data_IF_599048281820
#
_entry.id   IF_599048281820
#
_cell.length_a   1.000
_cell.length_b   1.000
_cell.length_c   1.000
_cell.angle_alpha   90.00
_cell.angle_beta   90.00
_cell.angle_gamma   90.00
#
_symmetry.space_group_name_H-M   'P 1'
#
loop_
_entity.id
_entity.type
_entity.pdbx_description
1 polymer ?
#
# COMPACT_ATOMS: atom_id res chain seq x y z
N UNK A 1 23.71 -25.52 -22.57
CA UNK A 1 24.07 -24.57 -21.81
C UNK A 1 23.49 -24.18 -20.55
N UNK A 2 23.54 -24.30 -19.46
CA UNK A 2 22.94 -24.00 -17.95
C UNK A 2 22.11 -23.26 -17.85
N UNK A 3 20.88 -23.39 -17.52
CA UNK A 3 19.66 -21.97 -17.21
C UNK A 3 20.13 -22.84 -15.73
N UNK A 4 20.88 -22.10 -14.80
CA UNK A 4 21.12 -22.08 -13.28
C UNK A 4 19.68 -21.16 -12.82
N UNK A 5 18.38 -21.97 -12.45
CA UNK A 5 17.59 -21.19 -11.56
C UNK A 5 17.84 -20.45 -10.27
N UNK A 6 18.03 -19.00 -10.24
CA UNK A 6 18.49 -18.45 -9.35
C UNK A 6 17.91 -18.67 -8.11
N UNK A 7 18.05 -19.05 -7.39
CA UNK A 7 17.89 -19.53 -6.20
C UNK A 7 17.54 -18.30 -4.95
N UNK A 8 16.13 -17.54 -5.04
CA UNK A 8 16.44 -16.30 -4.06
C UNK A 8 14.54 -16.64 -4.08
N UNK A 9 14.39 -15.76 -2.53
CA UNK A 9 13.61 -15.46 -2.12
C UNK A 9 12.02 -15.01 -2.76
N UNK A 10 12.91 -14.30 -4.25
CA UNK A 10 12.07 -13.46 -5.00
C UNK A 10 11.77 -14.31 -6.45
N UNK A 11 12.30 -15.65 -6.69
CA UNK A 11 12.10 -16.39 -7.66
C UNK A 11 11.18 -16.19 -8.55
N UNK A 12 10.11 -16.55 -7.34
CA UNK A 12 8.80 -16.84 -8.72
C UNK A 12 8.23 -15.61 -9.10
N UNK A 13 8.52 -14.50 -7.95
CA UNK A 13 7.73 -13.36 -8.57
C UNK A 13 8.73 -12.61 -9.73
N UNK A 14 10.31 -12.84 -10.02
CA UNK A 14 10.75 -13.00 -10.99
C UNK A 14 10.44 -13.22 -12.61
N UNK A 15 10.04 -14.84 -12.40
CA UNK A 15 9.80 -15.36 -13.32
C UNK A 15 8.25 -15.39 -13.68
N UNK A 16 7.55 -14.56 -12.49
CA UNK A 16 6.17 -14.10 -13.69
C UNK A 16 6.13 -13.05 -13.98
N UNK A 17 6.98 -12.31 -13.05
CA UNK A 17 6.82 -11.04 -13.42
C UNK A 17 7.91 -9.91 -14.16
N UNK A 18 8.91 -10.94 -14.76
CA UNK A 18 10.25 -9.91 -15.10
C UNK A 18 11.08 -9.35 -13.96
N UNK A 19 12.01 -9.84 -13.92
CA UNK A 19 12.89 -9.04 -12.42
C UNK A 19 13.36 -7.54 -12.79
N UNK A 20 13.20 -6.54 -13.88
CA UNK A 20 12.56 -5.66 -13.89
C UNK A 20 11.86 -4.65 -13.23
N UNK A 21 10.42 -5.74 -13.12
CA UNK A 21 9.27 -5.29 -12.41
C UNK A 21 9.27 -5.47 -11.06
N UNK A 22 10.06 -6.39 -10.52
CA UNK A 22 10.18 -6.71 -9.40
C UNK A 22 11.32 -6.13 -8.92
N UNK A 23 12.36 -5.66 -9.48
CA UNK A 23 13.38 -4.14 -9.14
C UNK A 23 12.69 -3.21 -8.62
N UNK A 24 11.48 -2.55 -9.63
CA UNK A 24 10.52 -1.64 -9.49
C UNK A 24 9.91 -1.62 -8.02
N UNK A 25 8.91 -2.91 -7.82
CA UNK A 25 8.53 -3.15 -6.64
C UNK A 25 8.94 -2.05 -5.41
N UNK A 26 10.55 -3.00 -5.36
CA UNK A 26 11.50 -2.97 -4.30
C UNK A 26 11.92 -1.50 -4.10
N UNK A 27 11.15 -0.19 -4.85
CA UNK A 27 11.20 1.44 -4.76
C UNK A 27 9.95 1.98 -4.39
N UNK A 28 8.37 1.21 -4.53
CA UNK A 28 7.29 1.35 -4.57
C UNK A 28 7.31 2.16 -2.59
N UNK A 29 6.84 3.53 -2.85
CA UNK A 29 6.04 3.99 -1.54
C UNK A 29 4.86 3.56 -1.41
N UNK A 30 4.22 3.07 -0.39
CA UNK A 30 3.09 2.38 -0.33
C UNK A 30 2.58 3.28 1.31
N UNK A 31 1.37 4.14 1.10
CA UNK A 31 0.44 4.38 2.43
C UNK A 31 -0.45 3.68 2.78
N UNK A 32 -0.77 2.75 3.60
CA UNK A 32 -1.43 1.94 4.54
C UNK A 32 -2.24 2.55 5.38
N UNK A 33 -3.21 3.11 5.16
CA UNK A 33 -4.38 4.17 6.06
C UNK A 33 -4.87 3.02 6.68
N UNK A 34 -4.72 2.38 8.23
CA UNK A 34 -5.83 1.52 8.59
C UNK A 34 -4.78 0.46 9.27
N UNK A 35 -4.42 0.06 10.34
CA UNK A 35 -3.52 -1.20 10.61
C UNK A 35 -4.88 -2.01 10.79
N UNK A 36 -6.05 -2.23 10.43
CA UNK A 36 -7.46 -2.69 11.09
C UNK A 36 -7.06 -4.48 10.58
N UNK A 37 -8.05 -5.31 10.92
CA UNK A 37 -7.89 -6.49 10.60
C UNK A 37 -7.52 -6.62 9.33
N UNK A 38 -8.06 -5.94 8.18
CA UNK A 38 -7.59 -5.58 6.86
C UNK A 38 -6.31 -5.18 6.76
N UNK A 39 -5.92 -4.16 7.49
CA UNK A 39 -4.41 -3.75 7.76
C UNK A 39 -3.30 -4.52 8.11
N UNK A 40 -4.43 -5.60 8.84
CA UNK A 40 -3.04 -6.76 9.50
C UNK A 40 -3.18 -7.99 8.47
N UNK A 41 -3.62 -7.67 7.62
CA UNK A 41 -3.51 -8.76 6.49
C UNK A 41 -2.53 -8.19 5.20
N UNK A 42 -2.86 -6.94 5.00
CA UNK A 42 -2.06 -6.12 3.88
C UNK A 42 -0.74 -6.13 4.49
N UNK A 43 -0.18 -6.05 5.45
CA UNK A 43 1.04 -5.73 6.11
C UNK A 43 1.62 -7.14 6.68
N UNK A 44 0.84 -8.39 6.76
CA UNK A 44 1.33 -9.78 5.89
C UNK A 44 1.84 -10.38 5.35
N UNK A 45 1.56 -9.14 3.97
CA UNK A 45 2.21 -9.44 2.51
C UNK A 45 3.41 -9.20 3.07
N UNK A 46 3.85 -8.07 3.41
CA UNK A 46 5.21 -7.62 3.94
C UNK A 46 6.51 -9.04 4.41
N UNK A 47 5.38 -9.79 4.87
CA UNK A 47 5.85 -10.90 5.97
C UNK A 47 6.58 -12.31 4.79
N UNK A 48 5.70 -12.39 3.75
CA UNK A 48 5.96 -13.26 2.64
C UNK A 48 7.31 -12.77 2.27
N UNK A 49 8.46 -14.04 2.30
CA UNK A 49 9.56 -13.69 1.61
C UNK A 49 9.62 -13.38 -0.12
N UNK A 50 8.49 -13.83 -0.61
CA UNK A 50 8.47 -13.27 -2.01
C UNK A 50 7.44 -11.61 -2.28
N UNK A 51 7.55 -11.36 -1.70
CA UNK A 51 6.87 -9.94 -1.86
C UNK A 51 7.77 -8.60 -1.70
N UNK A 52 8.25 -7.74 -2.41
CA UNK A 52 8.70 -6.14 -2.21
C UNK A 52 8.00 -5.70 -2.35
N UNK A 53 7.82 -5.22 -0.67
CA UNK A 53 7.17 -3.93 -0.60
C UNK A 53 8.08 -3.46 0.18
N UNK A 54 9.18 -2.27 -0.30
CA UNK A 54 10.21 -1.72 0.79
C UNK A 54 10.39 -0.72 1.20
N UNK A 55 9.40 0.48 1.33
CA UNK A 55 8.59 1.51 1.61
C UNK A 55 7.46 1.39 2.38
N UNK A 56 7.28 0.75 3.14
CA UNK A 56 5.61 0.80 3.69
C UNK A 56 4.87 1.70 4.65
N UNK A 57 4.09 2.83 4.65
CA UNK A 57 3.97 3.68 5.93
C UNK A 57 2.44 2.68 6.19
N UNK A 58 2.73 3.24 7.48
CA UNK A 58 1.31 2.01 8.68
C UNK A 58 0.73 3.60 9.43
N UNK A 59 -0.39 3.42 9.24
CA UNK A 59 -1.21 3.60 9.86
C UNK A 59 -2.25 3.09 10.86
N UNK A 60 -2.46 3.39 12.32
CA UNK A 60 -3.06 2.30 13.23
C UNK A 60 -4.77 2.91 13.23
N UNK A 61 -5.91 2.04 12.93
CA UNK A 61 -7.38 2.41 13.58
C UNK A 61 -7.69 1.71 14.78
N UNK A 62 -8.56 1.57 16.00
CA UNK A 62 -8.34 0.95 17.12
C UNK A 62 -9.72 0.29 16.53
N UNK A 63 -9.98 -0.77 15.82
CA UNK A 63 -10.92 -2.14 15.71
C UNK A 63 -9.77 -3.25 15.32
N UNK A 64 -10.32 -4.34 16.22
CA UNK A 64 -10.36 -6.19 15.67
C UNK A 64 -8.86 -6.73 14.64
N UNK A 65 -7.97 -7.28 15.40
CA UNK A 65 -6.95 -7.63 15.09
C UNK A 65 -6.12 -8.64 15.56
N UNK A 66 -5.60 -9.83 14.59
CA UNK A 66 -4.94 -11.05 15.07
C UNK A 66 -3.32 -10.42 15.35
N UNK A 67 -2.93 -9.45 15.03
CA UNK A 67 -1.58 -9.22 15.10
C UNK A 67 -1.19 -9.18 16.55
N UNK A 68 -2.29 -8.66 17.04
CA UNK A 68 -1.73 -8.06 18.72
C UNK A 68 -2.03 -9.22 19.54
N UNK A 69 -1.26 -9.21 20.54
CA UNK A 69 -1.38 -9.98 21.58
C UNK A 69 -1.72 -9.26 22.81
N UNK A 70 -2.36 -10.01 23.68
CA UNK A 70 -2.76 -9.40 25.21
C UNK A 70 -1.84 -8.47 25.73
N UNK A 71 -0.51 -8.36 25.51
CA UNK A 71 0.69 -7.72 25.93
C UNK A 71 0.59 -6.25 25.28
N UNK A 72 0.06 -6.24 24.01
CA UNK A 72 0.44 -5.37 23.39
C UNK A 72 -0.76 -3.91 23.35
N UNK A 73 -1.61 -4.70 24.45
CA UNK A 73 -2.71 -3.49 25.05
C UNK A 73 -2.29 -2.02 25.70
N UNK A 74 -2.80 -1.16 24.91
CA UNK A 74 -2.08 0.54 24.69
C UNK A 74 -0.71 0.70 24.04
N UNK A 75 -0.57 -0.16 22.78
CA UNK A 75 0.75 0.24 21.94
C UNK A 75 0.12 0.78 20.56
N UNK A 76 0.95 1.76 19.91
CA UNK A 76 0.06 2.00 18.73
C UNK A 76 0.20 0.63 18.00
N UNK A 77 -1.07 0.25 16.98
CA UNK A 77 -1.25 -0.58 15.87
C UNK A 77 -0.13 -0.37 14.90
N UNK A 78 0.45 0.88 14.47
CA UNK A 78 1.57 0.87 13.12
C UNK A 78 2.82 0.50 13.97
N UNK A 79 3.10 0.75 15.31
CA UNK A 79 4.34 0.17 15.60
C UNK A 79 4.57 -1.26 16.16
N UNK A 80 3.28 -1.65 16.53
CA UNK A 80 3.36 -3.56 16.79
C UNK A 80 3.60 -4.25 15.04
N UNK A 81 2.59 -3.79 14.20
CA UNK A 81 2.79 -4.50 13.12
C UNK A 81 4.00 -4.20 12.12
N UNK A 82 4.83 -2.92 12.32
CA UNK A 82 6.46 -2.58 11.67
C UNK A 82 7.24 -3.50 12.50
N UNK A 83 6.96 -3.68 13.92
CA UNK A 83 8.08 -4.48 14.58
C UNK A 83 7.75 -5.96 14.47
N UNK A 84 6.71 -6.39 14.25
CA UNK A 84 6.31 -7.66 14.09
C UNK A 84 7.47 -8.32 12.20
N UNK A 85 6.45 -7.35 11.23
CA UNK A 85 6.91 -7.17 9.99
C UNK A 85 8.31 -7.20 9.98
N UNK A 86 9.55 -6.32 10.31
CA UNK A 86 10.87 -6.50 10.67
C UNK A 86 11.29 -7.65 11.07
N UNK A 87 10.73 -8.13 12.62
CA UNK A 87 11.27 -9.58 12.47
C UNK A 87 11.24 -10.54 11.64
N UNK A 88 9.88 -10.48 10.93
CA UNK A 88 10.10 -11.75 9.89
C UNK A 88 10.43 -11.53 8.70
N UNK A 89 10.68 -10.11 8.09
CA UNK A 89 11.52 -9.53 7.06
C UNK A 89 12.17 -8.63 7.28
N UNK A 90 13.58 -8.70 7.60
CA UNK A 90 14.62 -8.04 7.98
C UNK A 90 14.63 -6.50 6.23
N UNK A 91 13.86 -7.30 5.06
CA UNK A 91 14.51 -6.33 4.17
C UNK A 91 13.31 -5.22 4.10
N UNK A 92 12.36 -5.29 4.68
CA UNK A 92 11.14 -4.75 4.97
C UNK A 92 11.58 -3.57 5.07
N UNK A 93 11.08 -2.30 5.19
CA UNK A 93 11.18 -0.96 5.87
C UNK A 93 9.77 -0.44 6.05
N UNK A 94 9.53 -0.07 7.18
CA UNK A 94 8.01 0.29 7.51
C UNK A 94 8.25 1.44 8.60
N UNK A 95 7.74 2.45 8.12
CA UNK A 95 7.69 3.95 8.64
C UNK A 95 6.41 4.11 10.04
N UNK A 96 5.86 3.48 11.27
CA UNK A 96 4.91 3.17 11.80
C UNK A 96 4.31 5.16 11.72
N UNK A 97 3.21 5.12 11.48
CA UNK A 97 2.58 6.30 11.92
C UNK A 97 1.25 6.27 12.98
N UNK A 98 1.57 7.04 14.54
CA UNK A 98 0.60 7.01 14.95
C UNK A 98 -0.22 8.37 14.80
N UNK A 99 -0.97 8.65 14.45
CA UNK A 99 -1.76 10.12 13.93
C UNK A 99 -2.93 9.56 13.49
N UNK A 100 -3.77 10.59 13.80
CA UNK A 100 -5.20 11.19 13.02
C UNK A 100 -4.75 11.28 11.25
N UNK A 101 -5.20 11.09 10.69
CA UNK A 101 -5.57 11.10 9.02
C UNK A 101 -5.53 12.24 8.42
N UNK A 102 -6.43 12.72 9.42
CA UNK A 102 -7.38 14.35 9.03
C UNK A 102 -6.31 15.67 9.84
N UNK A 103 -5.09 15.27 10.32
CA UNK A 103 -4.22 16.33 11.09
C UNK A 103 -4.13 17.17 9.85
N UNK A 104 -3.32 18.36 10.24
CA UNK A 104 -2.79 19.18 8.73
C UNK A 104 -1.51 19.05 8.11
N UNK A 105 -1.15 18.11 9.01
CA UNK A 105 0.54 17.99 8.48
C UNK A 105 0.12 16.64 7.16
N UNK A 106 -0.73 15.73 7.20
CA UNK A 106 -1.44 15.01 6.16
C UNK A 106 -2.21 15.90 5.01
N UNK A 107 -0.87 16.66 4.25
CA UNK A 107 -1.45 17.51 3.07
C UNK A 107 -1.55 16.89 1.82
N UNK A 108 -1.63 17.94 0.40
CA UNK A 108 -1.38 16.82 -0.38
C UNK A 108 -0.34 16.66 -0.93
N UNK A 109 0.66 17.95 -0.29
CA UNK A 109 2.44 17.32 -0.81
C UNK A 109 2.60 16.43 -0.74
N UNK A 110 2.11 15.63 1.29
CA UNK A 110 2.48 14.52 1.84
C UNK A 110 2.04 13.47 1.42
N UNK A 111 0.58 13.00 0.95
CA UNK A 111 0.19 12.35 0.11
C UNK A 111 1.08 12.44 -1.31
N UNK A 112 1.51 13.31 -2.03
CA UNK A 112 2.33 13.18 -3.59
C UNK A 112 3.44 12.12 -2.87
N UNK A 113 4.11 12.11 -1.88
CA UNK A 113 5.44 11.46 -1.25
C UNK A 113 4.96 9.71 -1.70
N UNK A 114 3.93 9.54 -1.84
CA UNK A 114 3.53 8.13 -2.30
C UNK A 114 3.11 7.77 -3.59
N UNK A 115 3.81 6.31 -4.18
CA UNK A 115 3.44 5.93 -5.60
C UNK A 115 1.69 5.36 -5.41
N UNK A 116 1.34 4.99 -4.52
CA UNK A 116 -0.04 4.01 -4.21
C UNK A 116 -0.57 4.04 -2.65
N UNK A 117 -2.15 4.53 -2.29
CA UNK A 117 -2.47 4.18 -1.20
C UNK A 117 -3.34 3.15 -0.80
N UNK A 118 -3.19 2.52 0.07
CA UNK A 118 -3.84 1.45 0.28
C UNK A 118 -4.83 1.78 1.70
N UNK A 119 -6.47 1.55 1.67
CA UNK A 119 -7.22 2.17 2.66
C UNK A 119 -7.81 1.03 3.42
N UNK A 120 -7.38 0.87 4.27
CA UNK A 120 -8.05 -0.32 5.26
C UNK A 120 -8.90 0.64 6.82
N UNK A 121 -9.66 1.61 6.34
CA UNK A 121 -10.05 2.57 7.57
C UNK A 121 -11.46 1.55 7.73
N UNK A 122 -12.55 1.62 9.24
CA UNK A 122 -13.24 1.43 9.90
C UNK A 122 -15.04 1.71 9.66
N UNK A 123 -14.49 3.21 8.97
CA UNK A 123 -15.33 4.15 9.69
C UNK A 123 -15.22 5.07 7.90
N UNK A 124 -16.69 5.86 7.92
CA UNK A 124 -17.04 6.58 6.18
C UNK A 124 -15.97 7.62 6.49
N UNK A 125 -15.94 8.53 6.80
CA UNK A 125 -15.68 9.90 7.43
C UNK A 125 -13.67 9.55 7.16
N UNK A 126 -13.68 9.25 7.72
CA UNK A 126 -11.96 8.92 7.13
C UNK A 126 -11.95 8.50 5.68
N UNK A 127 -12.81 7.33 5.70
CA UNK A 127 -12.64 7.32 4.09
C UNK A 127 -12.75 8.04 3.07
N UNK A 128 -13.70 8.95 3.67
CA UNK A 128 -14.01 9.89 2.57
C UNK A 128 -12.90 11.09 2.25
N UNK A 129 -12.24 11.06 3.97
CA UNK A 129 -11.29 11.84 3.38
C UNK A 129 -9.93 11.54 3.26
N UNK A 130 -9.54 10.43 3.08
CA UNK A 130 -8.51 9.87 1.95
C UNK A 130 -8.59 9.78 0.64
N UNK A 131 -9.85 9.54 0.33
CA UNK A 131 -10.23 9.82 -1.11
C UNK A 131 -10.00 11.13 -1.43
N UNK A 132 -10.91 12.23 -0.99
CA UNK A 132 -10.01 13.51 -1.42
C UNK A 132 -8.76 14.16 -1.18
N UNK A 133 -7.68 13.56 -0.48
CA UNK A 133 -6.79 13.60 -0.56
C UNK A 133 -5.97 12.80 -1.64
N UNK A 134 -6.42 11.56 -1.86
CA UNK A 134 -6.04 10.98 -3.36
C UNK A 134 -6.24 11.50 -4.67
N UNK A 135 -7.84 12.02 -4.68
CA UNK A 135 -8.11 12.77 -5.99
C UNK A 135 -7.30 13.92 -6.08
N UNK A 136 -6.89 14.67 -4.50
CA UNK A 136 -6.19 15.88 -5.06
C UNK A 136 -4.74 15.60 -5.33
N UNK A 137 -4.10 15.08 -5.03
CA UNK A 137 -2.44 14.60 -5.26
C UNK A 137 -2.68 14.03 -6.45
N UNK A 138 -3.98 13.16 -6.95
CA UNK A 138 -3.43 12.71 -8.25
C UNK A 138 -3.19 10.86 -8.09
N UNK A 139 -3.08 10.59 -6.49
CA UNK A 139 -2.47 9.13 -6.32
C UNK A 139 -3.38 8.47 -6.63
N UNK A 140 -3.31 7.10 -7.01
CA UNK A 140 -4.08 6.10 -6.98
C UNK A 140 -4.26 5.26 -5.33
N UNK A 141 -5.77 4.67 -5.12
CA UNK A 141 -6.42 4.49 -3.97
C UNK A 141 -6.84 3.21 -4.25
N UNK A 142 -6.08 2.07 -3.29
CA UNK A 142 -7.63 0.76 -3.19
C UNK A 142 -8.35 1.11 -1.89
N UNK A 143 -9.23 0.97 -1.96
CA UNK A 143 -10.53 1.46 -1.35
C UNK A 143 -10.67 -0.39 -0.71
N UNK A 144 -10.92 -0.55 0.55
CA UNK A 144 -11.66 -1.98 0.65
C UNK A 144 -11.94 -2.03 2.13
N UNK A 145 -13.25 -3.41 2.09
CA UNK A 145 -13.75 -2.93 3.38
C UNK A 145 -14.41 -4.29 3.54
N UNK A 146 -14.51 -4.28 4.96
CA UNK A 146 -16.31 -5.76 5.48
C UNK A 146 -17.21 -5.27 6.41
N UNK A 147 -18.10 -5.95 5.96
CA UNK A 147 -19.25 -5.82 6.90
C UNK A 147 -20.00 -7.63 6.77
N UNK A 148 -19.99 -8.32 8.05
CA UNK A 148 -19.77 -9.31 7.99
C UNK A 148 -19.14 -10.32 7.65
N UNK A 149 -19.80 -11.47 6.58
CA UNK A 149 -19.05 -12.03 5.31
C UNK A 149 -18.73 -11.81 4.40
N UNK A 150 -19.47 -10.31 4.06
CA UNK A 150 -19.24 -9.32 2.67
C UNK A 150 -17.98 -8.93 2.89
N UNK A 151 -17.25 -8.99 1.76
CA UNK A 151 -16.11 -7.73 1.49
C UNK A 151 -16.24 -7.34 0.27
N UNK A 152 -15.58 -5.96 0.24
CA UNK A 152 -14.97 -5.08 -0.88
C UNK A 152 -13.89 -4.34 -1.12
N UNK A 153 -13.59 -4.30 -2.10
CA UNK A 153 -12.47 -3.79 -2.83
C UNK A 153 -12.68 -2.60 -4.52
N UNK A 154 -11.93 -1.42 -3.99
CA UNK A 154 -12.40 -0.41 -5.34
C UNK A 154 -11.31 -0.12 -5.62
N UNK A 155 -10.68 0.24 -6.84
CA UNK A 155 -9.33 0.95 -7.01
C UNK A 155 -10.27 2.32 -7.96
N UNK A 156 -9.48 3.45 -7.17
CA UNK A 156 -9.65 4.28 -7.12
C UNK A 156 -8.47 5.30 -8.05
N UNK A 157 -8.86 5.81 -9.11
CA UNK A 157 -7.71 6.57 -10.19
C UNK A 157 -8.02 7.81 -10.59
N UNK A 158 -7.11 9.00 -10.45
CA UNK A 158 -7.55 9.99 -11.19
C UNK A 158 -6.88 10.03 -12.76
N UNK A 159 -8.45 9.71 -13.50
CA UNK A 159 -8.17 9.58 -15.40
C UNK A 159 -7.66 10.91 -15.35
N UNK A 160 -6.76 11.64 -16.11
CA UNK A 160 -6.64 12.57 -16.85
C UNK A 160 -7.71 12.56 -17.81
N UNK A 161 -8.72 13.31 -18.42
CA UNK A 161 -8.84 13.66 -19.78
C UNK A 161 -8.04 13.24 -20.77
N UNK A 162 -8.63 12.50 -21.64
CA UNK A 162 -7.29 12.04 -23.25
C UNK A 162 -7.50 13.66 -23.96
N UNK A 163 -6.71 14.26 -23.55
CA UNK A 163 -6.47 15.33 -24.82
C UNK A 163 -5.48 15.25 -26.14
N UNK A 164 -6.32 14.27 -26.41
CA UNK A 164 -5.05 13.75 -28.04
C UNK A 164 -5.36 14.82 -28.83
N UNK A 165 -4.49 16.03 -28.80
CA UNK A 165 -4.30 16.39 -30.25
C UNK A 165 -3.28 15.85 -31.19
N UNK A 166 -3.28 15.00 -31.43
CA UNK A 166 -2.33 14.56 -32.35
C UNK A 166 -2.75 14.62 -33.59
N UNK A 167 -2.00 16.04 -34.27
CA UNK A 167 -2.99 16.39 -35.21
C UNK A 167 -1.87 15.60 -36.37
N UNK A 168 -3.18 14.70 -36.99
CA UNK A 168 -2.38 13.89 -37.92
C UNK A 168 -2.41 14.83 -39.01
N UNK A 169 -0.83 14.48 -39.33
CA UNK A 169 -0.31 14.93 -40.42
C UNK A 169 -1.10 13.92 -41.85
N UNK A 170 -1.27 14.30 -42.86
CA UNK A 170 -1.87 13.45 -43.82
C UNK A 170 -0.46 12.71 -44.52
N UNK A 171 -0.70 11.40 -44.96
CA UNK A 171 0.68 10.86 -45.35
C UNK A 171 0.81 11.55 -46.69
N UNK A 172 2.12 11.45 -47.02
CA UNK A 172 3.00 11.52 -48.10
C UNK A 172 3.00 10.28 -48.97
N UNK A 173 2.47 10.56 -50.26
CA UNK A 173 2.31 9.43 -51.36
C UNK A 173 3.65 9.60 -51.86
#
# INVERSE_FOLDING_TARGET
MDGQRKSGRYAHAEAILGSEFVGRLADTRVLLVGAGGIGCELVSLCFSPRNRLSDARLRADLNRQFLFRKKDVKQSKAMVAAQTAGAFNPNVRIQPIHANIKESQFDVEWFQSFDIVLNALDNLDARRHVNKMCMAAGIPLVESGTAGYLGQVQLLLKVRPFTRTTRLHPPRY
#
